data_IF_928167728048
#
_entry.id   IF_928167728048
#
_cell.length_a   1.000
_cell.length_b   1.000
_cell.length_c   1.000
_cell.angle_alpha   90.00
_cell.angle_beta   90.00
_cell.angle_gamma   90.00
#
_symmetry.space_group_name_H-M   'P 1'
#
loop_
_entity.id
_entity.type
_entity.pdbx_description
1 polymer ?
#
# COMPACT_ATOMS: atom_id res chain seq x y z
N UNK A 1 -0.97 -1.84 -7.41
CA UNK A 1 -0.13 -1.26 -6.80
C UNK A 1 0.23 0.11 -7.00
N UNK A 2 0.26 1.30 -6.34
CA UNK A 2 1.09 2.23 -6.78
C UNK A 2 2.51 2.52 -5.97
N UNK A 3 3.40 3.37 -6.52
CA UNK A 3 4.95 3.55 -6.03
C UNK A 3 4.50 5.12 -5.19
N UNK A 4 4.59 5.48 -3.93
CA UNK A 4 4.62 6.66 -3.80
C UNK A 4 5.67 7.45 -3.32
N UNK A 5 5.40 8.54 -2.98
CA UNK A 5 6.57 9.53 -2.83
C UNK A 5 6.64 10.12 -0.94
N UNK A 6 5.24 10.19 -0.33
CA UNK A 6 5.34 10.94 0.93
C UNK A 6 5.62 10.37 1.94
N UNK A 7 5.64 9.21 2.14
CA UNK A 7 5.69 8.53 3.42
C UNK A 7 7.64 8.44 3.33
N UNK A 8 8.10 8.09 2.19
CA UNK A 8 9.92 7.82 1.96
C UNK A 8 10.12 9.45 2.15
N UNK A 9 9.54 10.33 2.14
CA UNK A 9 10.20 12.13 2.64
C UNK A 9 10.99 12.14 0.82
N UNK A 10 11.00 11.36 0.06
CA UNK A 10 12.06 11.54 -1.13
C UNK A 10 13.10 10.91 -0.56
N UNK A 11 13.95 10.36 0.12
CA UNK A 11 15.17 9.89 1.00
C UNK A 11 15.49 8.63 -0.11
N UNK A 12 15.99 9.41 -1.41
CA UNK A 12 16.79 8.77 -2.38
C UNK A 12 18.12 8.89 -2.25
N UNK A 13 18.85 8.00 -2.91
CA UNK A 13 20.42 7.67 -2.44
C UNK A 13 20.83 6.94 -3.57
N UNK A 14 22.39 7.16 -3.46
CA UNK A 14 23.50 6.59 -4.83
C UNK A 14 22.73 7.11 -6.00
N UNK A 15 22.35 8.03 -6.40
CA UNK A 15 22.35 8.37 -8.26
C UNK A 15 22.51 9.41 -7.95
N UNK A 16 22.64 10.20 -9.43
CA UNK A 16 23.42 10.85 -10.05
C UNK A 16 23.03 12.35 -9.68
N UNK A 17 21.38 12.69 -9.37
CA UNK A 17 20.65 13.54 -9.39
C UNK A 17 20.56 14.21 -7.87
N UNK A 18 20.27 15.46 -7.77
CA UNK A 18 19.34 15.84 -6.43
C UNK A 18 18.07 15.20 -6.68
N UNK A 19 17.77 14.58 -5.43
CA UNK A 19 16.26 14.03 -5.04
C UNK A 19 15.43 15.12 -4.84
N UNK A 20 14.22 15.16 -5.02
CA UNK A 20 12.98 16.28 -4.82
C UNK A 20 12.30 16.25 -5.97
N UNK A 21 11.16 17.02 -5.61
CA UNK A 21 9.94 17.08 -6.92
C UNK A 21 10.64 17.34 -8.27
N UNK A 22 11.19 16.98 -8.84
CA UNK A 22 11.61 17.36 -9.65
C UNK A 22 11.91 15.82 -11.42
N UNK A 23 12.06 16.20 -12.27
CA UNK A 23 11.72 15.38 -13.26
C UNK A 23 12.91 14.22 -13.08
N UNK A 24 13.93 14.45 -12.77
CA UNK A 24 14.81 13.11 -12.21
C UNK A 24 14.41 12.36 -10.97
N UNK A 25 14.11 12.80 -10.43
CA UNK A 25 13.07 11.84 -9.14
C UNK A 25 12.19 10.99 -9.84
N UNK A 26 11.19 11.73 -10.55
CA UNK A 26 10.04 10.78 -11.15
C UNK A 26 10.21 10.12 -12.09
N UNK A 27 11.20 10.23 -12.73
CA UNK A 27 11.71 9.17 -13.37
C UNK A 27 12.60 7.80 -13.32
N UNK A 28 13.18 7.99 -12.14
CA UNK A 28 13.33 7.12 -11.43
C UNK A 28 12.46 6.31 -10.19
N UNK A 29 11.10 6.99 -10.04
CA UNK A 29 10.34 6.27 -9.45
C UNK A 29 9.45 5.38 -10.77
N UNK A 30 9.51 6.04 -12.02
CA UNK A 30 9.09 5.52 -13.08
C UNK A 30 9.83 3.81 -13.42
N UNK A 31 11.02 4.06 -13.15
CA UNK A 31 12.08 3.05 -13.85
C UNK A 31 12.10 1.84 -12.78
N UNK A 32 12.01 2.42 -11.66
CA UNK A 32 11.46 1.27 -10.31
C UNK A 32 10.53 0.58 -10.64
N UNK A 33 9.13 1.49 -11.23
CA UNK A 33 7.60 1.04 -11.11
C UNK A 33 8.08 -0.33 -12.52
N UNK A 34 8.35 0.28 -13.49
CA UNK A 34 8.61 -0.38 -14.81
C UNK A 34 8.89 -2.22 -14.25
N UNK A 35 10.73 -1.89 -13.41
CA UNK A 35 10.97 -3.19 -13.35
C UNK A 35 10.37 -4.16 -12.27
N UNK A 36 9.61 -3.47 -12.05
CA UNK A 36 9.01 -4.73 -10.62
C UNK A 36 7.21 -4.43 -11.23
N UNK A 37 6.64 -4.29 -12.42
CA UNK A 37 5.72 -4.57 -12.56
C UNK A 37 4.55 -3.75 -12.18
N UNK A 38 5.13 -2.59 -11.33
CA UNK A 38 3.74 -1.66 -10.75
C UNK A 38 3.69 -0.76 -11.73
N UNK A 39 2.12 -1.08 -12.19
CA UNK A 39 1.42 -0.25 -13.09
C UNK A 39 1.43 1.72 -13.23
N UNK A 40 1.39 2.12 -11.64
CA UNK A 40 1.00 3.69 -11.43
C UNK A 40 2.18 3.93 -10.54
N UNK A 41 3.13 5.10 -10.84
CA UNK A 41 3.56 6.24 -9.43
C UNK A 41 2.27 7.40 -8.80
N UNK A 42 2.70 7.88 -7.99
CA UNK A 42 1.63 8.69 -7.40
C UNK A 42 2.78 10.10 -7.51
N UNK A 43 2.55 10.91 -8.24
CA UNK A 43 3.16 12.27 -8.18
C UNK A 43 2.15 13.22 -6.84
N UNK A 44 2.39 13.35 -5.60
CA UNK A 44 2.41 14.07 -4.24
C UNK A 44 2.07 15.24 -4.07
N UNK A 45 1.75 15.69 -2.97
CA UNK A 45 1.64 17.74 -2.95
C UNK A 45 2.77 18.05 -4.13
N UNK A 46 2.70 19.26 -4.45
CA UNK A 46 4.01 19.90 -4.75
C UNK A 46 3.98 19.87 -6.43
N UNK A 47 3.40 18.77 -7.12
CA UNK A 47 3.27 18.38 -8.43
C UNK A 47 2.91 19.28 -9.01
N UNK A 48 2.77 20.76 -8.77
CA UNK A 48 1.69 21.49 -9.47
C UNK A 48 1.71 22.85 -8.75
N UNK A 49 1.36 23.72 -9.39
CA UNK A 49 1.34 25.10 -8.85
C UNK A 49 0.47 25.75 -7.74
N UNK A 50 0.46 26.02 -6.91
CA UNK A 50 -0.65 25.82 -5.73
C UNK A 50 -1.60 26.43 -6.10
N UNK A 51 -3.01 25.98 -5.81
CA UNK A 51 -4.38 26.43 -6.46
C UNK A 51 -4.67 26.42 -7.71
N UNK A 52 -4.09 25.58 -8.24
CA UNK A 52 -4.32 25.49 -10.09
C UNK A 52 -3.43 23.77 -10.44
N UNK A 53 -4.80 23.18 -10.60
CA UNK A 53 -4.31 22.15 -10.72
C UNK A 53 -4.36 21.59 -12.29
N UNK A 54 -4.62 22.63 -12.96
CA UNK A 54 -3.78 22.99 -14.40
C UNK A 54 -2.67 22.68 -15.05
N UNK A 55 -2.09 23.62 -13.74
CA UNK A 55 -0.61 24.01 -13.80
C UNK A 55 0.58 23.30 -13.28
N UNK A 56 1.41 22.37 -13.95
CA UNK A 56 2.66 21.62 -13.21
C UNK A 56 3.58 22.55 -12.76
N UNK A 57 4.15 22.03 -11.72
CA UNK A 57 5.41 22.77 -11.13
C UNK A 57 6.56 22.34 -12.40
N UNK A 58 6.82 23.78 -12.92
CA UNK A 58 8.15 24.18 -13.99
C UNK A 58 9.37 22.85 -13.82
N UNK A 59 9.61 22.62 -12.50
CA UNK A 59 10.68 21.64 -12.32
C UNK A 59 10.17 19.92 -12.27
N UNK A 60 8.88 19.62 -13.27
CA UNK A 60 8.54 18.44 -13.19
C UNK A 60 8.89 17.91 -14.55
N UNK A 61 8.45 18.64 -15.19
CA UNK A 61 8.15 18.46 -16.96
C UNK A 61 6.86 17.26 -16.76
N UNK A 62 5.42 17.83 -16.58
CA UNK A 62 5.00 16.30 -16.43
C UNK A 62 4.37 15.88 -18.03
N UNK A 63 4.59 16.67 -18.92
CA UNK A 63 4.24 15.96 -20.30
C UNK A 63 5.13 14.74 -20.89
N UNK A 64 6.44 15.11 -19.99
CA UNK A 64 7.95 14.60 -20.49
C UNK A 64 7.56 13.01 -19.19
N UNK A 65 7.33 13.02 -18.09
CA UNK A 65 7.19 12.48 -17.33
C UNK A 65 6.06 11.20 -17.88
N UNK A 66 4.81 11.73 -18.75
CA UNK A 66 3.75 11.12 -19.06
C UNK A 66 4.22 10.25 -20.55
N UNK A 67 5.02 10.70 -20.99
CA UNK A 67 5.47 10.40 -22.15
C UNK A 67 6.59 9.21 -21.91
N UNK A 68 7.47 9.66 -20.95
CA UNK A 68 8.54 8.52 -20.40
C UNK A 68 7.47 7.09 -20.06
N UNK A 69 6.98 7.41 -19.21
CA UNK A 69 5.75 6.52 -18.40
C UNK A 69 5.20 5.68 -19.30
N UNK A 70 4.85 6.31 -20.38
CA UNK A 70 3.85 5.13 -21.12
C UNK A 70 4.57 4.03 -21.48
N UNK A 71 6.08 5.05 -22.43
CA UNK A 71 7.34 4.33 -23.07
C UNK A 71 7.82 2.64 -21.94
N UNK A 72 7.37 3.00 -20.76
CA UNK A 72 7.52 2.16 -19.82
C UNK A 72 6.08 1.15 -19.19
N UNK A 73 5.37 1.85 -19.49
CA UNK A 73 4.25 1.02 -19.50
C UNK A 73 3.77 1.36 -17.90
N UNK A 74 3.82 2.19 -17.57
CA UNK A 74 3.76 2.96 -16.11
C UNK A 74 2.92 4.18 -16.00
N UNK A 75 2.08 4.30 -15.59
CA UNK A 75 0.93 5.00 -15.78
C UNK A 75 1.04 6.25 -14.71
N UNK A 76 0.93 7.68 -14.71
CA UNK A 76 0.57 8.96 -13.38
C UNK A 76 -0.79 8.80 -12.55
N UNK A 77 -0.64 9.22 -11.60
CA UNK A 77 -1.84 9.66 -10.56
C UNK A 77 -0.72 10.73 -10.32
N UNK A 78 -1.63 11.59 -9.51
CA UNK A 78 -1.75 12.92 -9.01
C UNK A 78 -2.64 13.03 -7.91
N UNK A 79 -1.89 13.92 -6.83
CA UNK A 79 -2.68 14.22 -5.57
C UNK A 79 -3.38 15.77 -6.01
N UNK A 80 -4.53 15.70 -5.44
CA UNK A 80 -5.26 17.34 -4.84
C UNK A 80 -5.90 17.11 -3.84
N UNK A 81 -6.01 19.06 -2.85
CA UNK A 81 -6.46 19.67 -2.23
C UNK A 81 -8.06 18.77 -2.19
N UNK A 82 -8.63 18.66 -1.66
CA UNK A 82 -10.11 18.26 -1.96
C UNK A 82 -11.11 19.57 -2.47
N UNK A 83 -10.97 20.90 -1.18
CA UNK A 83 -11.35 22.22 -1.91
C UNK A 83 -10.78 22.42 -3.39
N UNK A 84 -9.85 22.33 -3.43
CA UNK A 84 -9.33 22.41 -4.76
C UNK A 84 -9.70 21.67 -5.99
N UNK A 85 -10.21 20.84 -5.89
CA UNK A 85 -11.08 20.13 -6.88
C UNK A 85 -12.34 20.31 -6.60
N UNK A 86 -12.64 20.41 -5.56
CA UNK A 86 -14.15 21.12 -5.69
C UNK A 86 -14.58 22.60 -6.54
N UNK A 87 -13.17 23.28 -6.22
CA UNK A 87 -13.50 24.50 -7.16
C UNK A 87 -13.18 24.70 -8.36
N UNK A 88 -12.49 23.08 -8.95
CA UNK A 88 -12.08 23.35 -10.35
C UNK A 88 -12.02 21.85 -10.97
N UNK A 89 -12.74 21.18 -10.53
CA UNK A 89 -13.32 19.57 -11.68
C UNK A 89 -13.59 19.76 -12.70
N UNK A 90 -14.22 20.71 -13.16
CA UNK A 90 -14.90 21.10 -14.15
C UNK A 90 -14.05 21.42 -15.29
N UNK A 91 -13.01 21.80 -14.73
CA UNK A 91 -11.43 22.40 -15.67
C UNK A 91 -10.48 21.42 -15.53
N UNK A 92 -10.00 20.76 -14.23
CA UNK A 92 -9.18 20.18 -13.86
C UNK A 92 -9.12 18.27 -14.41
N UNK A 93 -10.60 17.45 -14.28
CA UNK A 93 -10.29 16.68 -15.03
C UNK A 93 -10.58 16.47 -16.29
N UNK A 94 -11.22 17.16 -16.63
CA UNK A 94 -11.09 17.09 -18.51
C UNK A 94 -9.31 17.67 -18.65
N UNK A 95 -8.27 17.98 -18.11
CA UNK A 95 -7.60 18.31 -18.37
C UNK A 95 -6.45 17.52 -17.80
N UNK A 96 -6.46 16.43 -16.89
CA UNK A 96 -6.20 15.16 -16.52
C UNK A 96 -6.54 14.24 -17.29
N UNK A 97 -7.59 13.90 -18.28
CA UNK A 97 -7.55 12.66 -18.92
C UNK A 97 -6.97 13.25 -20.67
N UNK A 98 -6.87 14.35 -20.86
CA UNK A 98 -6.40 14.85 -22.00
C UNK A 98 -4.97 14.62 -22.27
N UNK A 99 -3.98 15.49 -21.02
CA UNK A 99 -2.77 14.70 -20.54
C UNK A 99 -1.90 13.76 -20.36
N UNK A 100 -3.31 12.48 -20.09
CA UNK A 100 -3.18 11.17 -19.84
C UNK A 100 -2.50 10.85 -17.87
N UNK A 101 -2.88 11.66 -17.56
CA UNK A 101 -3.12 11.40 -15.76
C UNK A 101 -4.49 10.40 -15.62
N UNK A 102 -4.03 9.06 -14.81
CA UNK A 102 -5.29 7.95 -15.13
C UNK A 102 -5.80 7.86 -13.61
N UNK A 103 -4.96 8.69 -12.62
CA UNK A 103 -5.84 8.75 -11.45
C UNK A 103 -5.68 9.97 -10.26
N UNK A 104 -6.35 10.29 -9.63
CA UNK A 104 -6.11 11.28 -8.69
C UNK A 104 -6.77 11.14 -6.94
N UNK A 105 -5.48 11.16 -6.15
CA UNK A 105 -5.50 11.17 -4.88
C UNK A 105 -6.10 12.51 -4.48
N UNK A 106 -7.55 12.43 -3.77
CA UNK A 106 -8.02 13.88 -3.41
C UNK A 106 -8.11 13.64 -1.73
N UNK A 107 -7.39 14.42 -0.89
CA UNK A 107 -7.43 14.90 0.43
C UNK A 107 -7.73 15.82 0.94
N UNK A 108 -7.51 15.76 2.78
CA UNK A 108 -7.90 16.90 3.15
C UNK A 108 -9.46 16.82 2.90
N UNK A 109 -10.05 16.22 2.92
CA UNK A 109 -12.01 15.74 2.75
C UNK A 109 -12.55 16.36 4.38
N UNK A 110 -11.46 15.79 5.73
CA UNK A 110 -12.20 16.14 7.15
C UNK A 110 -13.45 15.84 7.35
N UNK A 111 -14.48 16.14 6.62
CA UNK A 111 -15.63 16.06 6.70
C UNK A 111 -16.71 15.05 6.23
N UNK A 112 -17.62 14.86 6.67
CA UNK A 112 -18.65 13.90 6.40
C UNK A 112 -19.97 14.01 6.26
N UNK A 113 -20.88 15.77 6.42
CA UNK A 113 -21.49 16.22 6.56
C UNK A 113 -22.41 15.92 4.87
N UNK A 114 -23.66 16.40 4.70
CA UNK A 114 -24.52 16.19 3.26
C UNK A 114 -23.85 16.71 2.37
N UNK A 115 -22.73 18.13 2.00
CA UNK A 115 -22.07 18.94 1.19
C UNK A 115 -21.25 17.66 0.89
N UNK A 116 -20.69 18.04 2.13
CA UNK A 116 -18.94 17.25 1.44
C UNK A 116 -19.39 16.00 1.14
N UNK A 117 -19.71 14.76 1.68
CA UNK A 117 -20.70 13.54 0.70
C UNK A 117 -21.35 13.74 -0.66
N UNK A 118 -22.01 15.32 -1.28
CA UNK A 118 -22.48 15.42 -2.11
C UNK A 118 -21.35 15.82 -2.83
N UNK A 119 -20.82 16.14 -3.06
CA UNK A 119 -19.55 16.85 -3.85
C UNK A 119 -18.41 15.57 -4.02
N UNK A 120 -18.31 14.48 -3.30
CA UNK A 120 -17.57 13.41 -3.58
C UNK A 120 -18.31 12.30 -4.64
N UNK A 121 -20.11 12.43 -4.76
CA UNK A 121 -20.36 11.87 -5.63
C UNK A 121 -19.96 12.50 -7.16
N UNK A 122 -20.30 13.65 -6.91
CA UNK A 122 -20.39 14.58 -8.28
C UNK A 122 -19.04 15.05 -8.97
N UNK A 123 -17.81 14.85 -7.78
CA UNK A 123 -16.05 14.56 -8.64
C UNK A 123 -16.48 13.09 -8.90
N UNK A 124 -17.08 12.21 -8.36
CA UNK A 124 -16.47 10.92 -8.94
C UNK A 124 -17.39 10.46 -10.18
N UNK A 125 -18.62 11.06 -10.46
CA UNK A 125 -19.63 10.89 -11.75
C UNK A 125 -18.57 11.78 -12.52
N UNK A 126 -18.22 12.86 -12.62
CA UNK A 126 -17.11 13.52 -13.64
C UNK A 126 -16.13 13.04 -13.65
N UNK A 127 -15.38 11.60 -12.69
CA UNK A 127 -14.45 11.56 -13.33
C UNK A 127 -14.30 10.24 -13.84
N UNK A 128 -15.52 9.48 -13.77
CA UNK A 128 -15.92 8.25 -14.28
C UNK A 128 -16.34 8.86 -15.94
N UNK A 129 -17.14 9.90 -16.17
CA UNK A 129 -16.98 10.13 -17.16
C UNK A 129 -15.56 10.52 -18.23
N UNK A 130 -14.54 11.10 -17.74
CA UNK A 130 -13.62 10.97 -18.12
C UNK A 130 -12.80 10.32 -17.79
N UNK A 131 -13.17 8.66 -17.39
CA UNK A 131 -11.78 7.74 -17.32
C UNK A 131 -10.71 8.04 -16.08
N UNK A 132 -11.14 8.74 -15.20
CA UNK A 132 -9.88 9.01 -14.40
C UNK A 132 -10.47 8.05 -12.87
N UNK A 133 -9.50 7.58 -12.14
CA UNK A 133 -9.66 6.64 -10.78
C UNK A 133 -9.65 7.75 -9.61
N UNK A 134 -9.99 7.35 -8.75
CA UNK A 134 -9.97 8.15 -7.75
C UNK A 134 -9.50 7.21 -6.42
N UNK A 135 -8.73 8.22 -5.80
CA UNK A 135 -8.27 7.83 -4.32
C UNK A 135 -8.69 9.11 -3.11
N UNK A 136 -9.86 8.69 -1.84
CA UNK A 136 -10.02 9.39 -1.53
C UNK A 136 -9.02 9.11 0.19
N UNK A 137 -8.29 10.48 0.29
CA UNK A 137 -7.82 11.01 1.68
C UNK A 137 -8.62 11.62 2.70
N UNK A 138 -8.11 11.98 4.02
CA UNK A 138 -8.66 12.39 4.91
C UNK A 138 -10.26 12.20 5.01
N UNK A 139 -10.78 11.52 4.94
CA UNK A 139 -12.16 10.98 4.20
C UNK A 139 -12.53 9.84 5.41
N UNK A 140 -13.79 9.83 5.54
CA UNK A 140 -14.64 8.71 6.58
C UNK A 140 -14.66 7.33 5.31
N UNK A 141 -14.70 6.22 6.17
CA UNK A 141 -14.82 5.05 5.74
C UNK A 141 -15.92 4.65 4.46
N UNK A 142 -15.47 3.92 3.46
CA UNK A 142 -16.20 3.68 2.57
C UNK A 142 -18.34 3.34 3.04
N UNK A 143 -19.24 3.96 2.25
CA UNK A 143 -20.05 4.15 2.12
C UNK A 143 -21.14 3.54 1.35
N UNK A 144 -20.79 3.12 0.32
CA UNK A 144 -21.20 2.23 -0.89
C UNK A 144 -20.64 3.20 -2.11
N UNK A 145 -20.38 4.78 -2.10
CA UNK A 145 -20.16 5.16 -3.28
C UNK A 145 -19.14 4.39 -4.46
N UNK A 146 -18.44 3.76 -4.36
CA UNK A 146 -17.70 2.76 -5.25
C UNK A 146 -18.55 1.72 -5.77
N UNK A 147 -19.58 1.61 -5.15
CA UNK A 147 -20.56 0.58 -5.89
C UNK A 147 -21.80 1.07 -7.19
N UNK A 148 -21.43 2.59 -7.10
CA UNK A 148 -22.23 3.17 -8.29
C UNK A 148 -21.55 4.02 -8.93
N UNK A 149 -20.15 4.34 -8.27
CA UNK A 149 -18.98 4.77 -9.62
C UNK A 149 -18.11 3.81 -8.40
N UNK A 150 -17.44 2.78 -9.96
CA UNK A 150 -16.28 2.07 -9.73
C UNK A 150 -14.96 2.56 -9.76
N UNK A 151 -14.82 3.55 -10.73
CA UNK A 151 -13.38 4.37 -10.54
C UNK A 151 -12.92 4.66 -9.40
N UNK A 152 -13.89 4.80 -8.46
CA UNK A 152 -13.63 5.11 -7.05
C UNK A 152 -13.11 3.81 -6.57
N UNK A 153 -11.88 3.88 -6.37
CA UNK A 153 -10.93 2.63 -6.19
C UNK A 153 -10.00 2.44 -4.37
N UNK A 154 -10.06 3.79 -4.22
CA UNK A 154 -9.71 4.03 -3.04
C UNK A 154 -10.39 4.51 -1.78
N UNK A 155 -9.84 4.46 -0.58
CA UNK A 155 -10.53 5.09 0.63
C UNK A 155 -9.30 5.13 2.16
N UNK A 156 -8.93 6.34 1.96
CA UNK A 156 -8.03 6.12 3.66
C UNK A 156 -9.01 5.78 4.51
N UNK A 157 -9.51 6.57 5.19
CA UNK A 157 -10.42 6.41 6.40
C UNK A 157 -10.10 5.89 6.91
N UNK A 158 -8.58 5.37 7.90
CA UNK A 158 -7.99 4.87 9.03
C UNK A 158 -6.80 5.62 8.81
N UNK A 159 -6.30 5.37 10.11
CA UNK A 159 -5.00 6.00 10.90
C UNK A 159 -3.71 5.39 9.86
N UNK A 160 -3.41 5.83 8.58
CA UNK A 160 -2.76 5.18 7.84
C UNK A 160 -1.02 5.27 8.40
N UNK A 161 -0.39 4.89 7.05
CA UNK A 161 1.31 4.50 8.20
C UNK A 161 2.31 5.58 8.27
N UNK A 162 1.44 6.65 7.32
CA UNK A 162 2.12 8.00 7.61
C UNK A 162 2.30 8.76 9.21
N UNK A 163 1.29 7.79 10.07
CA UNK A 163 1.23 8.49 11.67
C UNK A 163 2.46 8.27 12.06
N UNK A 164 3.02 7.02 11.11
CA UNK A 164 4.38 6.89 12.22
C UNK A 164 5.58 8.00 12.04
N UNK A 165 4.99 8.86 11.25
CA UNK A 165 5.87 10.33 10.63
C UNK A 165 6.08 11.09 12.09
N UNK A 166 5.00 11.11 12.68
CA UNK A 166 4.63 12.25 13.54
C UNK A 166 4.14 11.85 15.20
N UNK A 167 3.49 10.55 15.37
CA UNK A 167 2.86 10.11 16.10
C UNK A 167 4.08 9.27 17.16
N UNK A 168 4.21 9.57 18.68
CA UNK A 168 4.96 9.09 19.62
C UNK A 168 4.47 8.07 20.12
N UNK A 169 2.80 7.94 20.46
CA UNK A 169 2.43 6.88 21.16
C UNK A 169 1.52 5.74 20.61
N UNK A 170 1.39 6.17 19.08
CA UNK A 170 1.02 5.20 18.37
C UNK A 170 1.49 3.72 18.66
N UNK A 171 0.39 2.96 19.07
CA UNK A 171 0.50 1.80 18.81
C UNK A 171 0.40 0.96 17.50
N UNK A 172 0.81 1.03 16.88
CA UNK A 172 1.05 0.50 15.41
C UNK A 172 0.82 -1.30 15.37
N UNK A 173 1.54 -1.87 15.64
CA UNK A 173 1.16 -2.85 15.35
C UNK A 173 -0.09 -4.35 15.88
N UNK A 174 -0.51 -3.32 17.12
CA UNK A 174 -2.01 -3.60 17.74
C UNK A 174 -2.86 -2.82 16.59
N UNK A 175 -2.62 -1.94 16.40
CA UNK A 175 -3.67 -1.10 15.50
C UNK A 175 -3.89 -1.92 14.29
N UNK A 176 -2.87 -2.35 13.48
CA UNK A 176 -2.67 -3.51 12.38
C UNK A 176 -3.57 -4.18 12.21
N UNK A 177 -3.77 -4.93 13.71
CA UNK A 177 -3.80 -6.65 13.99
C UNK A 177 -5.84 -5.68 14.12
N UNK A 178 -5.95 -4.77 14.35
CA UNK A 178 -7.14 -4.75 14.27
C UNK A 178 -8.08 -3.91 13.45
N UNK A 179 -7.62 -3.25 12.60
CA UNK A 179 -8.01 -3.14 11.14
C UNK A 179 -8.59 -4.24 10.33
N UNK A 180 -8.50 -5.37 9.99
CA UNK A 180 -9.15 -6.38 9.68
C UNK A 180 -10.68 -7.09 10.08
N UNK A 181 -10.65 -6.19 11.40
CA UNK A 181 -11.87 -7.04 11.93
C UNK A 181 -12.85 -5.76 12.04
N UNK A 182 -12.39 -4.51 11.94
CA UNK A 182 -13.36 -2.75 12.31
C UNK A 182 -13.56 -2.65 10.55
N UNK A 183 -11.98 -1.52 10.28
CA UNK A 183 -12.02 -1.28 9.26
C UNK A 183 -12.18 -1.81 8.27
N UNK A 184 -11.77 -2.81 7.64
CA UNK A 184 -12.05 -3.90 6.44
C UNK A 184 -13.08 -4.04 6.12
N UNK A 185 -14.09 -4.01 7.43
CA UNK A 185 -15.87 -4.86 7.00
C UNK A 185 -16.38 -3.42 6.35
N UNK A 186 -16.14 -2.35 6.15
CA UNK A 186 -16.57 -1.27 5.43
C UNK A 186 -15.91 -1.18 4.05
N UNK A 187 -15.06 -1.91 3.72
CA UNK A 187 -14.42 -2.42 2.72
C UNK A 187 -12.68 -1.95 2.48
N UNK A 188 -11.99 -1.84 1.04
CA UNK A 188 -10.91 -1.49 0.82
C UNK A 188 -10.63 -0.13 1.62
N UNK A 189 -9.29 0.01 2.05
CA UNK A 189 -8.78 1.15 2.83
C UNK A 189 -7.44 1.05 2.07
N UNK A 190 -7.01 2.88 1.82
CA UNK A 190 -5.46 2.43 1.88
C UNK A 190 -4.63 3.21 3.12
N UNK A 191 -3.83 2.04 2.91
CA UNK A 191 -3.19 1.85 4.05
C UNK A 191 -1.73 2.72 4.09
N UNK A 192 -1.18 2.20 3.26
CA UNK A 192 -0.02 2.82 2.60
C UNK A 192 1.16 2.05 3.00
N UNK A 193 1.15 0.65 3.28
CA UNK A 193 2.08 -0.44 3.74
C UNK A 193 3.36 -0.50 2.97
N UNK A 194 4.36 -1.46 3.77
CA UNK A 194 5.47 -1.86 2.69
C UNK A 194 7.04 -1.02 3.17
N UNK A 195 6.82 -0.55 4.62
CA UNK A 195 8.12 0.32 4.89
C UNK A 195 9.08 -0.59 5.30
N UNK A 196 10.41 -0.11 4.42
CA UNK A 196 11.64 -1.42 4.87
C UNK A 196 12.40 -0.65 6.35
N UNK A 197 12.27 0.46 6.46
CA UNK A 197 12.78 0.96 7.98
C UNK A 197 12.22 0.43 8.83
N UNK A 198 11.93 -0.51 9.34
CA UNK A 198 11.54 -1.05 10.71
C UNK A 198 12.06 -1.64 12.05
N UNK A 199 11.59 -1.25 13.22
CA UNK A 199 11.60 -0.77 14.13
C UNK A 199 11.13 -1.47 15.74
N UNK A 200 11.92 -1.87 16.28
CA UNK A 200 10.89 -2.55 17.66
C UNK A 200 10.49 -1.48 18.42
N UNK A 201 9.76 -1.49 19.47
CA UNK A 201 8.76 -0.84 20.26
C UNK A 201 9.80 0.40 21.27
N UNK A 202 11.03 -0.09 21.49
CA UNK A 202 11.79 0.33 22.27
C UNK A 202 12.62 1.65 21.48
N UNK A 203 12.78 0.98 20.15
CA UNK A 203 13.71 1.88 19.41
C UNK A 203 13.12 3.22 18.27
N UNK A 204 11.80 2.82 18.15
CA UNK A 204 10.71 3.87 17.54
C UNK A 204 10.78 5.41 17.87
N UNK A 205 11.22 5.55 17.20
CA UNK A 205 10.67 7.62 16.93
C UNK A 205 10.28 8.13 16.02
N UNK A 206 8.88 9.14 15.99
CA UNK A 206 8.59 9.63 14.74
C UNK A 206 9.73 10.70 14.43
N UNK A 207 10.00 10.50 13.05
CA UNK A 207 11.19 11.30 12.68
C UNK A 207 10.10 11.71 10.52
N UNK A 208 9.29 12.88 10.84
CA UNK A 208 8.95 12.95 9.33
C UNK A 208 9.72 13.02 8.27
N UNK A 209 11.05 13.87 8.44
CA UNK A 209 11.97 13.29 7.35
C UNK A 209 12.92 12.35 6.80
N UNK A 210 12.16 11.61 8.12
CA UNK A 210 13.62 9.91 8.09
C UNK A 210 12.64 8.61 8.74
N UNK A 211 11.24 8.26 8.00
CA UNK A 211 10.20 7.78 9.07
C UNK A 211 10.85 6.12 8.75
N UNK A 212 10.00 6.03 10.21
CA UNK A 212 10.22 4.02 10.31
C UNK A 212 8.80 3.51 11.28
N UNK A 213 8.78 2.48 10.50
CA UNK A 213 7.53 1.89 10.96
C UNK A 213 7.85 0.81 12.29
N UNK A 214 6.68 0.60 13.02
CA UNK A 214 6.97 -0.03 14.16
C UNK A 214 6.52 -1.56 13.65
N UNK A 215 7.28 -2.39 14.38
CA UNK A 215 7.01 -3.74 14.17
C UNK A 215 7.87 -4.88 13.36
N UNK A 216 7.42 -5.76 12.50
CA UNK A 216 9.05 -6.73 12.13
C UNK A 216 8.88 -6.11 10.18
N UNK A 217 9.74 -6.63 9.13
CA UNK A 217 9.88 -6.36 8.31
C UNK A 217 8.88 -7.26 7.32
N UNK A 218 8.47 -8.77 8.13
CA UNK A 218 7.22 -9.40 7.69
C UNK A 218 6.34 -8.66 8.00
N UNK A 219 6.23 -8.03 9.31
CA UNK A 219 4.34 -7.95 9.52
C UNK A 219 4.32 -6.60 7.88
N UNK A 220 5.08 -5.78 7.82
CA UNK A 220 4.99 -5.18 6.39
C UNK A 220 4.71 -5.84 5.28
N UNK A 221 4.86 -6.81 5.33
CA UNK A 221 5.18 -7.47 3.93
C UNK A 221 3.57 -8.45 4.29
N UNK A 222 3.35 -9.12 5.16
CA UNK A 222 1.84 -9.49 5.84
C UNK A 222 0.61 -8.54 5.31
N UNK A 223 0.66 -7.61 5.75
CA UNK A 223 -0.43 -6.08 5.69
C UNK A 223 -0.62 -6.31 3.96
N UNK A 224 0.15 -6.74 3.33
CA UNK A 224 -0.43 -6.97 1.50
C UNK A 224 -1.19 -8.04 1.44
N UNK A 225 -1.42 -8.63 2.12
CA UNK A 225 -2.39 -9.66 2.35
C UNK A 225 -3.37 -9.98 3.23
N UNK A 226 -3.17 -9.12 4.42
CA UNK A 226 -4.13 -9.08 5.41
C UNK A 226 -4.99 -8.36 5.06
N UNK A 227 -4.76 -7.21 4.44
CA UNK A 227 -5.41 -5.88 4.31
C UNK A 227 -6.47 -5.42 2.76
N UNK A 228 -7.26 -5.36 2.93
CA UNK A 228 -8.21 -5.54 1.56
C UNK A 228 -7.75 -4.08 1.37
N UNK A 229 -7.02 -3.71 -0.16
CA UNK A 229 -6.60 -2.38 -0.61
C UNK A 229 -6.87 -2.53 -2.33
N UNK A 230 -7.19 -2.00 -2.40
CA UNK A 230 -7.94 -2.02 -4.01
C UNK A 230 -6.85 -1.37 -4.95
N UNK A 231 -6.12 -0.18 -4.64
CA UNK A 231 -4.86 0.10 -4.88
C UNK A 231 -3.33 0.35 -4.17
N UNK A 232 -3.13 -1.07 -3.51
CA UNK A 232 -1.78 -0.98 -2.55
C UNK A 232 -0.84 0.29 -2.66
N UNK A 233 -0.55 1.11 -1.81
CA UNK A 233 0.65 1.86 -2.47
C UNK A 233 1.75 1.46 -1.60
N UNK A 234 2.77 1.34 -2.24
CA UNK A 234 4.30 1.27 -1.48
C UNK A 234 4.89 2.43 -1.13
N UNK A 235 4.86 2.39 0.03
CA UNK A 235 5.83 3.53 0.91
C UNK A 235 6.62 3.67 0.84
N UNK A 236 7.69 3.17 0.92
CA UNK A 236 9.36 3.48 0.62
C UNK A 236 9.30 3.86 -0.57
N UNK A 237 11.03 4.13 -0.56
CA UNK A 237 11.53 4.98 -1.54
C UNK A 237 12.57 3.65 -2.66
N UNK A 238 12.45 3.82 -3.90
CA UNK A 238 12.89 3.20 -4.82
C UNK A 238 14.81 2.34 -4.21
N UNK A 239 15.21 3.44 -4.06
CA UNK A 239 17.00 3.09 -3.65
C UNK A 239 16.82 1.81 -2.44
N UNK A 240 15.76 2.31 -1.74
CA UNK A 240 15.46 1.35 -0.43
C UNK A 240 14.43 -0.11 -0.86
N UNK A 241 13.69 -0.36 -1.54
CA UNK A 241 13.15 -1.51 -2.28
C UNK A 241 14.17 -2.48 -3.31
N UNK A 242 14.97 -1.52 -3.73
CA UNK A 242 15.95 -2.28 -5.20
C UNK A 242 17.16 -2.83 -4.20
N UNK A 243 17.50 -2.32 -2.64
CA UNK A 243 18.71 -2.99 -1.78
C UNK A 243 17.89 -4.25 -1.08
N UNK A 244 16.32 -3.89 -1.02
CA UNK A 244 15.90 -5.37 -0.05
C UNK A 244 14.77 -5.71 -1.33
N UNK A 245 15.67 -6.33 -2.27
CA UNK A 245 14.76 -6.76 -3.52
C UNK A 245 13.85 -8.04 -3.45
N UNK A 246 14.42 -9.08 -2.14
CA UNK A 246 13.24 -10.32 -2.06
C UNK A 246 12.41 -9.77 -1.52
N UNK A 247 11.91 -8.65 -0.46
CA UNK A 247 10.87 -8.70 0.09
C UNK A 247 9.85 -7.75 -1.09
N UNK A 248 11.06 -6.38 -1.90
CA UNK A 248 10.19 -5.70 -2.75
C UNK A 248 9.11 -7.35 -3.61
N UNK A 249 9.99 -7.82 -4.36
CA UNK A 249 9.39 -9.10 -5.23
C UNK A 249 8.68 -9.19 -4.91
N UNK A 250 8.33 -10.04 -3.53
CA UNK A 250 7.34 -10.73 -3.03
C UNK A 250 6.22 -9.96 -2.95
N UNK A 251 5.87 -8.74 -2.50
CA UNK A 251 5.24 -7.64 -2.14
C UNK A 251 4.19 -7.17 -3.15
N UNK A 252 5.36 -7.07 -4.13
CA UNK A 252 4.53 -6.37 -5.97
C UNK A 252 4.08 -7.72 -6.16
N UNK A 253 4.44 -8.86 -6.53
CA UNK A 253 3.44 -10.15 -6.60
C UNK A 253 2.14 -10.24 -6.06
N UNK A 254 1.81 -9.71 -4.73
CA UNK A 254 0.54 -9.65 -3.68
C UNK A 254 -0.30 -9.12 -5.02
N UNK A 255 -1.57 -9.62 -4.94
CA UNK A 255 -2.38 -9.04 -6.29
C UNK A 255 -3.41 -7.82 -4.90
N UNK A 256 -3.70 -6.98 -5.86
CA UNK A 256 -4.65 -5.75 -5.41
C UNK A 256 -6.19 -6.34 -5.22
N UNK A 257 -6.72 -7.55 -6.12
CA UNK A 257 -8.25 -7.87 -6.11
C UNK A 257 -7.44 -9.99 -5.69
N UNK A 258 -8.67 -10.42 -4.91
CA UNK A 258 -8.34 -11.69 -4.58
C UNK A 258 -9.66 -12.96 -4.68
N UNK A 259 -9.92 -13.25 -5.37
CA UNK A 259 -11.25 -14.66 -5.73
C UNK A 259 -11.69 -15.03 -4.60
N UNK A 260 -11.27 -15.33 -3.41
CA UNK A 260 -11.52 -15.83 -2.54
C UNK A 260 -10.46 -15.30 -0.94
N UNK A 261 -11.11 -15.64 0.00
CA UNK A 261 -10.40 -15.56 1.26
C UNK A 261 -10.78 -16.46 2.58
N UNK A 262 -10.74 -17.09 3.10
CA UNK A 262 -10.42 -17.48 4.24
C UNK A 262 -9.80 -17.43 5.36
N UNK A 263 -10.76 -16.91 6.39
CA UNK A 263 -9.88 -17.08 7.56
C UNK A 263 -9.24 -18.32 7.93
N UNK A 264 -7.92 -18.01 8.78
CA UNK A 264 -7.44 -19.19 9.55
C UNK A 264 -7.73 -19.26 10.84
N UNK A 265 -7.18 -18.01 12.04
CA UNK A 265 -6.97 -17.50 12.85
C UNK A 265 -7.28 -16.43 13.19
N UNK A 266 -7.91 -15.67 14.21
CA UNK A 266 -7.70 -14.24 14.87
C UNK A 266 -8.62 -14.30 16.10
N UNK A 267 -7.92 -13.02 16.50
CA UNK A 267 -8.72 -12.31 17.87
C UNK A 267 -8.34 -10.49 17.84
N UNK A 268 -9.37 -10.18 18.14
CA UNK A 268 -9.34 -8.45 17.17
C UNK A 268 -8.15 -7.89 18.30
N UNK A 269 -7.26 -7.17 18.48
CA UNK A 269 -6.00 -6.27 18.84
C UNK A 269 -4.73 -7.02 19.06
N UNK A 270 -5.20 -8.41 19.05
CA UNK A 270 -4.13 -9.47 18.99
C UNK A 270 -3.17 -9.95 18.00
N UNK A 271 -3.98 -10.45 17.26
CA UNK A 271 -3.58 -11.03 15.73
C UNK A 271 -4.94 -11.44 14.93
N UNK A 272 -4.10 -11.57 13.77
CA UNK A 272 -4.87 -12.17 12.49
C UNK A 272 -3.83 -13.13 11.65
N UNK A 273 -4.61 -14.29 11.37
CA UNK A 273 -3.83 -15.22 10.18
C UNK A 273 -5.45 -15.51 9.08
N UNK A 274 -4.54 -15.28 7.85
CA UNK A 274 -5.52 -15.39 6.85
C UNK A 274 -5.10 -16.08 5.47
N UNK A 275 -5.92 -16.63 4.54
CA UNK A 275 -5.35 -17.28 3.47
C UNK A 275 -6.25 -16.49 2.25
N UNK A 276 -5.58 -16.30 1.35
CA UNK A 276 -6.36 -15.66 0.36
C UNK A 276 -5.51 -16.23 -1.21
N UNK A 277 -6.43 -16.17 -2.24
CA UNK A 277 -6.49 -16.55 -3.07
C UNK A 277 -6.70 -15.97 -4.70
N UNK A 278 -5.77 -15.75 -5.73
CA UNK A 278 -6.20 -15.35 -7.03
C UNK A 278 -5.49 -16.67 -8.04
N UNK A 279 -6.62 -16.29 -8.78
CA UNK A 279 -6.57 -17.60 -9.41
C UNK A 279 -5.88 -18.82 -9.39
N UNK A 280 -4.90 -19.45 -9.41
CA UNK A 280 -4.18 -20.85 -8.79
C UNK A 280 -2.87 -20.39 -7.68
N UNK A 281 -2.87 -19.32 -7.42
CA UNK A 281 -1.73 -18.63 -6.50
C UNK A 281 -2.58 -18.54 -4.86
N UNK A 282 -2.01 -18.97 -4.19
CA UNK A 282 -2.57 -18.49 -2.58
C UNK A 282 -1.15 -18.27 -2.19
N UNK A 283 -2.13 -16.71 -1.19
CA UNK A 283 -1.43 -15.91 -0.13
C UNK A 283 -1.94 -16.02 0.84
N UNK A 284 -0.68 -16.28 1.88
CA UNK A 284 -1.16 -16.45 3.31
C UNK A 284 -0.65 -15.09 4.03
N UNK A 285 -1.00 -14.64 4.82
CA UNK A 285 -0.56 -13.64 5.86
C UNK A 285 -0.99 -13.86 7.45
N UNK A 286 -0.14 -13.69 8.08
CA UNK A 286 -0.27 -13.90 10.01
C UNK A 286 0.63 -12.54 10.48
N UNK A 287 -0.31 -11.88 11.14
CA UNK A 287 0.59 -10.45 12.07
C UNK A 287 -0.32 -10.54 13.70
N UNK A 288 0.91 -10.29 14.23
CA UNK A 288 0.57 -10.14 15.94
C UNK A 288 0.57 -8.67 16.28
N UNK A 289 0.18 -8.03 17.90
CA UNK A 289 0.14 -7.51 18.02
C UNK A 289 1.98 -7.55 19.06
N UNK A 290 2.17 -6.93 19.91
CA UNK A 290 3.56 -6.53 20.53
C UNK A 290 3.85 -8.08 21.21
N UNK A 291 2.78 -8.89 21.42
CA UNK A 291 2.75 -10.20 22.59
C UNK A 291 3.58 -11.18 21.34
N UNK A 292 4.43 -11.51 21.11
CA UNK A 292 5.04 -12.73 20.21
C UNK A 292 4.32 -14.14 20.68
N UNK A 293 4.03 -14.74 19.31
CA UNK A 293 2.68 -15.85 19.64
C UNK A 293 3.41 -16.92 18.01
N UNK A 294 3.09 -18.12 19.25
CA UNK A 294 3.05 -19.70 17.85
C UNK A 294 1.65 -19.89 17.52
N UNK A 295 1.30 -19.56 16.45
CA UNK A 295 0.08 -20.38 15.25
C UNK A 295 0.02 -21.10 14.77
N UNK A 296 -0.77 -21.95 14.15
CA UNK A 296 -0.95 -23.07 13.83
C UNK A 296 -1.73 -23.01 12.80
N UNK A 297 -1.02 -23.18 11.40
CA UNK A 297 -1.72 -22.54 10.13
C UNK A 297 -2.29 -23.83 9.51
N UNK A 298 -3.42 -24.09 9.43
CA UNK A 298 -4.05 -25.51 8.35
C UNK A 298 -3.88 -24.97 7.14
N UNK A 299 -3.28 -26.10 6.19
CA UNK A 299 -3.29 -25.98 4.95
C UNK A 299 -4.65 -26.68 4.14
N UNK A 300 -5.73 -26.94 5.14
CA UNK A 300 -6.70 -27.68 4.24
C UNK A 300 -7.31 -27.06 3.21
N UNK A 301 -7.09 -25.43 2.91
CA UNK A 301 -7.96 -24.81 1.85
C UNK A 301 -6.90 -24.79 0.54
N UNK A 302 -5.98 -25.98 0.38
CA UNK A 302 -4.95 -26.31 -0.17
C UNK A 302 -6.14 -27.43 -0.95
N UNK A 303 -6.31 -27.78 -2.61
CA UNK A 303 -6.38 -28.66 -3.42
C UNK A 303 -5.19 -29.83 -3.36
N UNK A 304 -6.07 -30.91 -3.86
CA UNK A 304 -4.99 -32.11 -3.62
C UNK A 304 -3.69 -31.81 -4.99
N UNK A 305 -2.57 -32.26 -4.36
CA UNK A 305 -1.09 -31.91 -5.03
C UNK A 305 -0.52 -31.51 -4.47
N UNK A 306 1.08 -31.39 -4.24
CA UNK A 306 2.25 -30.43 -4.07
C UNK A 306 1.71 -29.27 -4.53
N UNK A 307 2.73 -28.32 -3.48
CA UNK A 307 2.71 -27.10 -3.67
C UNK A 307 3.78 -26.89 -2.96
N UNK A 308 5.01 -25.37 -3.37
CA UNK A 308 5.51 -24.85 -3.20
C UNK A 308 5.51 -23.47 -2.64
N UNK A 309 5.50 -23.19 -1.16
CA UNK A 309 5.66 -22.31 -0.55
C UNK A 309 6.60 -21.65 -0.03
N UNK A 310 6.80 -19.83 -0.96
CA UNK A 310 8.14 -19.41 -0.79
C UNK A 310 7.28 -18.60 -0.03
N UNK A 311 8.02 -18.87 1.73
CA UNK A 311 7.96 -18.01 3.02
C UNK A 311 8.63 -17.53 3.27
N UNK A 312 8.18 -16.03 3.65
CA UNK A 312 8.58 -15.36 4.30
C UNK A 312 8.41 -15.36 6.19
N UNK A 313 9.32 -14.84 6.95
CA UNK A 313 9.25 -15.47 8.34
C UNK A 313 9.88 -14.06 9.63
N UNK A 314 9.53 -13.55 10.74
CA UNK A 314 10.54 -13.39 11.26
C UNK A 314 12.10 -14.42 11.75
N UNK A 315 12.86 -13.49 11.68
CA UNK A 315 14.26 -14.06 12.09
C UNK A 315 14.38 -14.03 13.29
N UNK A 316 15.17 -14.83 14.00
CA UNK A 316 15.43 -15.61 15.32
C UNK A 316 15.55 -14.21 16.52
N UNK A 317 16.37 -13.16 15.83
CA UNK A 317 16.70 -11.58 16.34
C UNK A 317 15.81 -10.34 16.23
N UNK A 318 14.33 -10.99 15.33
CA UNK A 318 13.97 -9.92 15.13
C UNK A 318 12.86 -8.61 16.34
N UNK A 319 13.21 -9.25 17.38
CA UNK A 319 12.99 -8.64 18.56
C UNK A 319 13.89 -7.58 18.74
N UNK A 320 15.30 -7.72 18.36
CA UNK A 320 16.50 -6.88 18.57
C UNK A 320 16.61 -5.34 17.14
N UNK A 321 16.79 -6.59 15.78
CA UNK A 321 16.90 -6.29 14.58
C UNK A 321 15.24 -6.57 14.12
N UNK A 322 14.17 -5.41 13.80
CA UNK A 322 13.00 -5.61 13.46
C UNK A 322 13.09 -5.64 12.03
N UNK A 323 14.33 -6.03 11.38
CA UNK A 323 14.67 -5.97 9.88
C UNK A 323 14.74 -7.35 9.74
N UNK A 324 15.03 -8.20 10.68
CA UNK A 324 15.86 -9.41 10.52
C UNK A 324 14.75 -10.46 9.79
N UNK A 325 15.01 -11.00 9.28
CA UNK A 325 13.47 -12.04 8.37
C UNK A 325 14.69 -13.14 7.69
N UNK A 326 13.62 -14.37 7.61
CA UNK A 326 14.42 -15.44 6.96
C UNK A 326 13.70 -16.07 5.88
N UNK A 327 13.76 -16.31 4.52
CA UNK A 327 13.58 -16.44 3.19
C UNK A 327 13.62 -18.05 3.28
N UNK A 328 12.09 -18.41 3.24
CA UNK A 328 12.47 -20.47 2.05
C UNK A 328 11.36 -20.91 1.79
N UNK A 329 11.49 -21.70 0.81
CA UNK A 329 10.46 -22.67 0.01
C UNK A 329 10.73 -23.91 0.42
N UNK A 330 9.19 -23.93 0.37
CA UNK A 330 9.21 -25.25 1.44
C UNK A 330 7.96 -26.28 0.06
N UNK A 331 7.90 -27.53 0.21
CA UNK A 331 7.09 -28.60 -0.45
C UNK A 331 5.79 -28.76 0.82
N UNK A 332 4.55 -27.99 0.34
CA UNK A 332 3.39 -28.40 1.27
C UNK A 332 2.45 -29.07 0.50
N UNK A 333 1.49 -30.04 1.79
CA UNK A 333 0.14 -30.51 0.61
C UNK A 333 -1.23 -30.47 1.66
N UNK A 334 -1.93 -30.11 0.89
CA UNK A 334 -3.61 -30.06 1.75
C UNK A 334 -3.54 -31.20 2.88
N UNK A 335 -3.94 -29.79 4.05
CA UNK A 335 -3.76 -31.07 5.41
C UNK A 335 -2.50 -30.67 6.36
N UNK A 336 -1.61 -30.31 5.35
CA UNK A 336 -0.23 -30.03 6.32
C UNK A 336 -0.82 -28.83 7.58
N UNK A 337 0.25 -29.03 8.54
CA UNK A 337 -0.06 -27.76 9.67
C UNK A 337 1.41 -27.13 9.66
N UNK A 338 1.05 -26.16 9.59
CA UNK A 338 2.78 -25.25 9.57
C UNK A 338 2.52 -24.20 10.85
N UNK A 339 3.59 -25.00 11.95
CA UNK A 339 3.49 -24.32 12.91
C UNK A 339 4.52 -22.62 12.81
N UNK A 340 3.64 -21.52 12.75
CA UNK A 340 4.55 -20.16 12.46
C UNK A 340 4.63 -19.79 13.78
N UNK A 341 5.75 -19.20 14.45
CA UNK A 341 6.36 -18.25 15.47
C UNK A 341 6.15 -16.59 14.60
N UNK A 342 5.78 -16.09 15.54
CA UNK A 342 5.52 -14.64 15.05
C UNK A 342 6.36 -13.75 16.31
N UNK A 343 7.48 -12.87 16.11
CA UNK A 343 7.71 -12.08 16.69
C UNK A 343 7.43 -10.98 17.28
N UNK A 344 7.69 -10.34 18.50
CA UNK A 344 6.95 -8.87 18.67
C UNK A 344 6.66 -8.08 18.08
N UNK A 345 5.16 -7.58 17.61
CA UNK A 345 5.10 -6.55 16.45
C UNK A 345 5.40 -7.39 15.25
N UNK A 346 5.51 -8.53 15.23
CA UNK A 346 5.87 -9.96 14.12
C UNK A 346 4.71 -10.16 13.25
N UNK A 347 5.43 -10.94 11.70
CA UNK A 347 4.64 -11.07 10.70
C UNK A 347 5.45 -12.42 10.21
N UNK A 348 3.93 -12.96 9.23
CA UNK A 348 4.79 -14.59 8.56
C UNK A 348 3.85 -14.06 7.11
N UNK A 349 4.54 -14.27 6.12
CA UNK A 349 4.13 -14.14 4.62
C UNK A 349 4.08 -14.90 3.88
N UNK A 350 3.44 -16.10 3.12
CA UNK A 350 4.07 -17.06 2.27
C UNK A 350 2.57 -16.81 0.60
N UNK A 351 3.75 -17.29 -0.05
CA UNK A 351 3.45 -17.40 -1.56
C UNK A 351 3.50 -18.68 -1.94
N UNK A 352 1.95 -19.50 -2.35
CA UNK A 352 1.83 -20.82 -2.53
C UNK A 352 1.71 -21.23 -3.89
N UNK A 353 2.52 -21.86 -4.58
CA UNK A 353 2.02 -22.15 -6.05
C UNK A 353 1.99 -24.12 -6.26
N UNK A 354 1.01 -24.06 -6.81
CA UNK A 354 0.76 -25.71 -6.93
C UNK A 354 1.87 -25.97 -7.75
N UNK A 355 2.55 -27.31 -7.67
CA UNK A 355 3.68 -27.82 -8.62
C UNK A 355 2.84 -29.12 -9.69
N UNK A 356 3.60 -28.25 -11.12
CA UNK A 356 3.16 -29.36 -11.93
C UNK A 356 2.81 -31.06 -11.75
#
# INVERSE_FOLDING_TARGET
>A
PVAGVWWNAMNISHVDFKAGKNFETYKYFIDFAAKYKVPYIMLDAGWNVPGDLTKPNPNINLEGLIAYGNQKGVELMVWSLWRDMVSQKEKAIPYFEKVGIKGIKIDFVDRDDQLAVASLYDIARLAAEHHVLLDYHGVFKPTGLQRTYPNVVGYEGVYGLENFKWAPNFDGPRYCVTLPFIRNQAGPMDYTSGAMRNTNKANYRPVNSMPMAQGTRVNQMAQFIVFEVSIPMLSDNPTIYLKEHECTDFITKVPATFDETVPLDGKVAEFVAIARRKDNVWFVGAMTNWTPRELTIDLSFLGAGEYNAEVFKDGINADRDATDYKKEVITVKSGDKLNVKLMNGGGWAARIVKLN
#
